data_IF_280191872850
#
_entry.id   IF_280191872850
#
_cell.length_a   1.000
_cell.length_b   1.000
_cell.length_c   1.000
_cell.angle_alpha   90.00
_cell.angle_beta   90.00
_cell.angle_gamma   90.00
#
_symmetry.space_group_name_H-M   'P 1'
#
loop_
_entity.id
_entity.type
_entity.pdbx_description
1 polymer ?
#
# COMPACT_ATOMS: atom_id res chain seq x y z
N UNK A 1 -9.07 15.52 -4.25
CA UNK A 1 -9.86 15.67 -5.49
C UNK A 1 -10.03 13.82 -6.09
N UNK A 2 -8.71 13.00 -6.02
CA UNK A 2 -8.30 11.81 -6.94
C UNK A 2 -10.09 11.03 -6.55
N UNK A 3 -9.94 10.84 -4.88
CA UNK A 3 -10.82 9.77 -4.46
C UNK A 3 -12.09 10.04 -4.46
N UNK A 4 -12.50 11.08 -5.40
CA UNK A 4 -14.00 11.47 -5.51
C UNK A 4 -14.08 11.34 -6.99
N UNK A 5 -12.95 10.89 -7.67
CA UNK A 5 -13.19 10.61 -9.36
C UNK A 5 -13.04 9.15 -9.61
N UNK A 6 -12.08 8.34 -8.53
CA UNK A 6 -12.05 6.86 -8.90
C UNK A 6 -13.16 6.28 -8.15
N UNK A 7 -13.99 7.05 -6.86
CA UNK A 7 -15.11 6.06 -6.62
C UNK A 7 -16.33 6.09 -7.50
N UNK A 8 -16.84 7.11 -8.21
CA UNK A 8 -18.37 7.09 -9.10
C UNK A 8 -17.72 5.66 -10.30
N UNK A 9 -16.09 6.05 -10.97
CA UNK A 9 -15.94 4.96 -11.55
C UNK A 9 -15.92 3.75 -11.15
N UNK A 10 -15.46 3.60 -10.26
CA UNK A 10 -15.32 2.07 -9.54
C UNK A 10 -16.98 1.24 -9.50
N UNK A 11 -17.50 2.35 -8.83
CA UNK A 11 -18.53 1.79 -8.53
C UNK A 11 -20.03 1.79 -9.84
N UNK A 12 -19.23 2.53 -10.91
CA UNK A 12 -20.15 2.53 -12.06
C UNK A 12 -19.37 0.65 -12.82
N UNK A 13 -18.22 0.80 -12.46
CA UNK A 13 -17.58 -0.25 -13.42
C UNK A 13 -17.93 -1.81 -12.61
N UNK A 14 -18.76 -2.11 -11.60
CA UNK A 14 -19.13 -2.78 -10.71
C UNK A 14 -20.29 -3.25 -11.27
N UNK A 15 -21.17 -1.92 -10.88
CA UNK A 15 -22.68 -2.18 -11.57
C UNK A 15 -22.62 -2.53 -13.11
N UNK A 16 -21.30 -2.59 -13.85
CA UNK A 16 -21.47 -2.40 -15.05
C UNK A 16 -21.33 -4.28 -15.40
N UNK A 17 -20.06 -4.70 -14.43
CA UNK A 17 -19.91 -6.08 -14.14
C UNK A 17 -21.18 -6.62 -13.72
N UNK A 18 -21.48 -6.50 -12.99
CA UNK A 18 -22.95 -7.04 -11.79
C UNK A 18 -24.13 -7.38 -13.18
N UNK A 19 -24.37 -6.42 -14.21
CA UNK A 19 -25.19 -6.42 -15.57
C UNK A 19 -24.99 -7.16 -16.66
N UNK A 20 -23.59 -7.12 -16.79
CA UNK A 20 -23.17 -7.84 -18.06
C UNK A 20 -22.86 -9.11 -17.90
N UNK A 21 -23.39 -10.08 -19.20
CA UNK A 21 -23.35 -11.41 -19.41
C UNK A 21 -21.78 -11.43 -19.88
N UNK A 22 -20.75 -10.95 -19.93
CA UNK A 22 -19.52 -11.41 -20.01
C UNK A 22 -18.76 -10.56 -18.86
N UNK A 23 -19.14 -10.86 -17.77
CA UNK A 23 -18.45 -10.07 -16.60
C UNK A 23 -16.97 -10.31 -16.86
N UNK A 24 -16.11 -11.50 -17.29
CA UNK A 24 -15.31 -11.70 -17.23
C UNK A 24 -14.25 -11.07 -18.30
N UNK A 25 -14.53 -11.42 -19.52
CA UNK A 25 -13.94 -9.95 -20.12
C UNK A 25 -14.03 -9.01 -19.99
N UNK A 26 -14.86 -7.96 -19.43
CA UNK A 26 -14.72 -7.16 -19.04
C UNK A 26 -14.22 -6.41 -17.33
N UNK A 27 -14.07 -7.29 -16.88
CA UNK A 27 -13.22 -7.37 -15.59
C UNK A 27 -11.35 -7.50 -15.76
N UNK A 28 -11.23 -8.45 -16.82
CA UNK A 28 -10.10 -8.39 -17.50
C UNK A 28 -9.84 -6.66 -17.92
N UNK A 29 -10.55 -6.38 -19.26
CA UNK A 29 -10.17 -5.01 -19.36
C UNK A 29 -9.77 -3.96 -18.30
N UNK A 30 -10.60 -4.46 -17.52
CA UNK A 30 -10.86 -3.20 -16.03
C UNK A 30 -9.17 -2.96 -15.38
N UNK A 31 -9.26 -4.31 -15.19
CA UNK A 31 -7.59 -4.70 -14.32
C UNK A 31 -6.74 -4.19 -15.11
N UNK A 32 -6.56 -4.52 -16.67
CA UNK A 32 -5.29 -4.14 -17.34
C UNK A 32 -5.67 -2.03 -17.46
N UNK A 33 -6.57 -1.85 -17.52
CA UNK A 33 -6.77 -0.33 -17.47
C UNK A 33 -6.76 0.53 -16.09
N UNK A 34 -6.81 -0.29 -15.51
CA UNK A 34 -6.42 0.26 -13.89
C UNK A 34 -4.54 0.20 -13.54
N UNK A 35 -3.84 -0.43 -13.87
CA UNK A 35 -2.79 -0.92 -13.58
C UNK A 35 -1.96 0.46 -15.11
N UNK A 36 -2.71 0.38 -16.51
CA UNK A 36 -2.57 1.10 -17.18
C UNK A 36 -2.27 3.05 -16.63
N UNK A 37 -3.51 3.39 -15.69
CA UNK A 37 -3.47 4.88 -14.99
C UNK A 37 -2.09 4.36 -14.35
N UNK A 38 -1.60 3.56 -13.60
CA UNK A 38 0.47 3.43 -12.63
C UNK A 38 1.29 3.44 -13.75
N UNK A 39 1.15 3.23 -15.45
CA UNK A 39 2.51 3.07 -16.31
C UNK A 39 2.48 2.24 -15.91
N UNK A 40 1.86 0.85 -16.09
CA UNK A 40 2.46 -0.18 -16.18
C UNK A 40 1.27 -1.38 -17.02
N UNK A 41 1.93 -1.98 -17.90
CA UNK A 41 1.08 -2.34 -19.01
C UNK A 41 1.08 -3.73 -18.52
N UNK A 42 -0.35 -4.27 -18.02
CA UNK A 42 -0.55 -5.81 -17.73
C UNK A 42 -1.87 -6.71 -18.95
N UNK A 43 -1.23 -7.84 -18.76
CA UNK A 43 -2.25 -8.83 -19.76
C UNK A 43 -2.57 -9.77 -18.41
N UNK A 44 -4.18 -10.25 -18.36
CA UNK A 44 -4.36 -10.69 -17.62
C UNK A 44 -4.28 -12.33 -18.44
N UNK A 45 -3.70 -13.47 -17.78
CA UNK A 45 -3.18 -14.35 -18.30
C UNK A 45 -4.57 -15.73 -17.61
N UNK A 46 -5.00 -15.37 -16.77
CA UNK A 46 -5.61 -16.54 -16.44
C UNK A 46 -6.63 -15.69 -15.22
N UNK A 47 -8.40 -15.85 -15.55
CA UNK A 47 -9.24 -15.61 -14.54
C UNK A 47 -10.05 -16.83 -13.81
N UNK A 48 -10.26 -17.21 -12.48
CA UNK A 48 -11.06 -17.73 -11.77
C UNK A 48 -11.60 -17.01 -11.03
N UNK A 49 -12.93 -18.19 -10.52
CA UNK A 49 -13.55 -17.88 -9.41
C UNK A 49 -13.46 -18.68 -8.35
N UNK A 50 -13.15 -18.58 -7.10
CA UNK A 50 -12.73 -19.73 -6.00
C UNK A 50 -13.61 -18.97 -5.23
N UNK A 51 -14.49 -19.86 -4.47
CA UNK A 51 -15.56 -19.84 -3.72
C UNK A 51 -15.82 -18.26 -3.78
N UNK A 52 -16.05 -17.32 -2.90
CA UNK A 52 -16.25 -16.23 -2.78
C UNK A 52 -15.08 -14.72 -3.34
N UNK A 53 -14.33 -15.41 -3.76
CA UNK A 53 -13.29 -14.46 -4.63
C UNK A 53 -12.93 -14.63 -6.04
N UNK A 54 -12.47 -13.72 -6.65
CA UNK A 54 -12.44 -13.56 -8.22
C UNK A 54 -10.57 -13.57 -7.81
N UNK A 55 -9.66 -14.61 -8.88
CA UNK A 55 -8.08 -14.56 -8.85
C UNK A 55 -7.96 -14.33 -10.02
N UNK A 56 -6.85 -13.56 -10.13
CA UNK A 56 -6.42 -12.97 -11.21
C UNK A 56 -5.20 -13.20 -11.18
N UNK A 57 -4.33 -14.15 -12.61
CA UNK A 57 -2.89 -13.96 -13.06
C UNK A 57 -2.39 -12.72 -13.95
N UNK A 58 -1.64 -12.59 -13.78
CA UNK A 58 -1.26 -11.25 -14.31
C UNK A 58 0.06 -11.24 -15.03
N UNK A 59 0.56 -11.12 -16.01
CA UNK A 59 1.85 -10.82 -17.34
C UNK A 59 1.95 -9.57 -16.85
N UNK A 60 2.44 -8.44 -16.53
CA UNK A 60 3.09 -7.27 -16.29
C UNK A 60 4.44 -7.00 -16.94
N UNK A 61 4.24 -5.67 -18.11
CA UNK A 61 5.52 -5.35 -18.85
C UNK A 61 6.03 -4.28 -17.83
N UNK A 62 7.31 -3.75 -18.40
CA UNK A 62 8.12 -2.92 -17.75
C UNK A 62 7.51 -1.19 -17.52
N UNK A 63 7.47 -1.35 -16.09
CA UNK A 63 7.08 0.31 -16.51
C UNK A 63 7.50 1.42 -16.71
N UNK A 64 6.79 2.24 -17.12
CA UNK A 64 7.07 3.71 -17.43
C UNK A 64 7.86 4.39 -16.83
N UNK A 65 7.93 4.31 -15.74
CA UNK A 65 9.14 4.69 -14.61
C UNK A 65 10.22 4.38 -14.69
N UNK A 66 10.09 3.04 -14.43
CA UNK A 66 11.50 2.04 -14.80
C UNK A 66 12.57 2.04 -15.56
N UNK A 67 13.91 2.32 -15.79
CA UNK A 67 14.88 2.77 -16.82
C UNK A 67 14.96 0.81 -17.34
N UNK A 68 15.29 1.01 -18.82
CA UNK A 68 15.77 -0.39 -19.27
C UNK A 68 16.43 -1.29 -18.31
N UNK A 69 17.34 -0.79 -17.79
CA UNK A 69 18.83 -1.49 -17.28
C UNK A 69 18.12 -1.87 -15.68
N UNK A 70 17.75 -1.07 -15.04
CA UNK A 70 16.56 -1.51 -13.73
C UNK A 70 15.65 -2.68 -13.96
N UNK A 71 15.13 -2.99 -15.38
CA UNK A 71 14.03 -3.98 -15.68
C UNK A 71 14.21 -4.76 -15.66
N UNK A 72 15.64 -5.01 -16.48
CA UNK A 72 16.66 -6.07 -16.55
C UNK A 72 17.21 -6.71 -16.00
N UNK A 73 17.45 -6.00 -14.50
CA UNK A 73 18.12 -6.51 -13.45
C UNK A 73 16.70 -7.01 -12.54
N UNK A 74 15.79 -6.43 -12.46
CA UNK A 74 14.67 -6.88 -11.87
C UNK A 74 14.59 -8.33 -12.45
N UNK A 75 14.25 -8.49 -13.97
CA UNK A 75 14.13 -9.89 -14.59
C UNK A 75 15.43 -10.81 -14.36
N UNK A 76 16.29 -10.21 -14.23
CA UNK A 76 17.70 -11.39 -13.68
C UNK A 76 17.74 -11.63 -12.47
N UNK A 77 17.17 -11.15 -11.35
CA UNK A 77 17.31 -11.10 -9.43
C UNK A 77 15.64 -12.46 -9.94
N UNK A 78 14.83 -12.09 -10.29
CA UNK A 78 13.64 -13.13 -10.94
C UNK A 78 14.23 -14.55 -10.78
N UNK A 79 14.90 -14.62 -12.41
CA UNK A 79 15.05 -15.58 -12.99
C UNK A 79 16.47 -16.29 -12.31
N UNK A 80 16.95 -15.51 -11.44
CA UNK A 80 18.25 -16.27 -10.04
C UNK A 80 17.39 -16.92 -8.92
N UNK A 81 16.17 -16.25 -8.54
CA UNK A 81 15.47 -16.37 -7.11
C UNK A 81 14.93 -17.63 -7.81
N UNK A 82 14.72 -18.39 -8.79
CA UNK A 82 14.08 -19.69 -8.96
C UNK A 82 14.88 -21.28 -8.55
N UNK A 83 16.08 -20.56 -7.87
CA UNK A 83 16.96 -21.67 -7.35
C UNK A 83 17.34 -21.28 -6.04
N UNK A 84 16.73 -21.41 -4.61
CA UNK A 84 16.92 -21.61 -3.21
C UNK A 84 17.88 -20.45 -2.63
N UNK A 85 18.00 -19.48 -2.92
CA UNK A 85 18.17 -18.43 -2.46
C UNK A 85 17.35 -18.04 -1.30
N UNK A 86 17.59 -17.82 -0.24
CA UNK A 86 17.39 -17.44 0.70
C UNK A 86 16.69 -15.97 0.54
N UNK A 87 15.42 -15.64 0.62
CA UNK A 87 15.18 -14.08 -0.31
C UNK A 87 15.23 -13.10 0.68
N UNK A 88 16.54 -11.98 -0.03
CA UNK A 88 16.63 -10.75 0.52
C UNK A 88 15.07 -10.22 1.00
N UNK A 89 14.93 -9.67 2.32
CA UNK A 89 13.78 -9.86 2.47
C UNK A 89 13.32 -8.58 2.18
N UNK A 90 12.30 -8.04 1.38
CA UNK A 90 11.73 -7.23 0.96
C UNK A 90 11.05 -7.21 2.98
N UNK A 91 11.40 -5.64 3.59
CA UNK A 91 11.39 -5.23 4.81
C UNK A 91 10.20 -5.65 5.74
N UNK A 92 10.43 -6.78 6.24
CA UNK A 92 9.15 -7.52 6.62
C UNK A 92 8.96 -7.20 7.92
N UNK A 93 8.15 -6.90 8.80
CA UNK A 93 7.68 -6.33 10.15
C UNK A 93 8.49 -7.23 10.70
N UNK A 94 8.35 -8.14 10.47
CA UNK A 94 9.26 -9.09 11.89
C UNK A 94 10.71 -9.37 11.47
N UNK A 95 11.20 -9.01 10.31
CA UNK A 95 13.12 -8.73 9.94
C UNK A 95 13.39 -6.97 10.56
N UNK A 96 12.51 -6.03 10.87
CA UNK A 96 12.89 -4.90 11.45
C UNK A 96 13.22 -5.30 12.68
N UNK A 97 14.69 -4.22 13.27
CA UNK A 97 14.70 -4.15 14.66
C UNK A 97 13.85 -3.02 15.09
N UNK A 98 13.73 -3.66 16.61
CA UNK A 98 13.16 -3.13 17.64
C UNK A 98 12.92 -1.60 17.36
N UNK A 99 14.01 -0.67 17.40
CA UNK A 99 14.05 0.71 16.98
C UNK A 99 12.74 1.08 15.83
N UNK A 100 13.15 0.15 14.93
CA UNK A 100 12.33 0.47 13.35
C UNK A 100 11.13 0.01 13.45
N UNK A 101 10.74 -0.96 14.33
CA UNK A 101 9.06 -1.40 14.53
C UNK A 101 8.34 -0.31 15.38
N UNK A 102 9.15 0.38 16.18
CA UNK A 102 8.39 1.50 17.19
C UNK A 102 8.30 2.59 16.32
N UNK A 103 9.68 2.84 15.25
CA UNK A 103 9.25 4.39 14.07
C UNK A 103 7.89 3.76 13.24
N UNK A 104 7.96 2.80 13.11
CA UNK A 104 6.39 2.16 12.24
C UNK A 104 5.50 2.53 13.23
N UNK A 105 5.44 1.50 14.28
CA UNK A 105 3.93 2.06 15.06
C UNK A 105 3.81 3.18 15.52
N UNK A 106 4.66 4.25 15.93
CA UNK A 106 4.15 5.74 16.09
C UNK A 106 3.92 6.17 14.98
N UNK A 107 4.41 6.21 13.63
CA UNK A 107 3.99 6.83 12.28
C UNK A 107 2.53 6.20 11.64
N UNK A 108 2.11 5.36 12.23
CA UNK A 108 1.23 4.58 11.75
C UNK A 108 0.09 4.87 13.05
N UNK A 109 0.58 5.00 13.92
CA UNK A 109 -0.42 5.49 14.85
C UNK A 109 -0.33 7.37 14.69
N UNK A 110 0.29 8.29 14.56
CA UNK A 110 0.28 9.49 13.97
C UNK A 110 -0.47 9.79 12.86
N UNK A 111 -0.59 8.80 11.71
CA UNK A 111 -1.63 8.54 10.45
C UNK A 111 -2.49 8.39 10.70
N UNK A 112 -3.38 7.46 11.84
CA UNK A 112 -4.69 7.15 12.17
C UNK A 112 -5.44 9.09 13.08
N UNK A 113 -4.28 8.93 14.01
CA UNK A 113 -4.62 10.44 14.49
C UNK A 113 -4.86 11.19 13.49
N UNK A 114 -4.31 11.66 12.57
CA UNK A 114 -4.54 12.84 11.80
C UNK A 114 -6.03 12.06 10.93
N UNK A 115 -6.68 11.05 11.18
CA UNK A 115 -7.88 10.84 10.74
C UNK A 115 -9.18 11.49 11.51
N UNK A 116 -8.94 12.17 12.73
CA UNK A 116 -9.90 12.74 13.45
C UNK A 116 -10.91 12.74 14.32
N UNK A 117 -10.64 10.96 13.90
CA UNK A 117 -12.03 9.77 14.59
C UNK A 117 -10.98 9.58 15.89
N UNK A 118 -11.54 9.63 17.13
CA UNK A 118 -10.90 9.16 18.52
C UNK A 118 -10.49 7.77 18.08
N UNK A 119 -9.65 7.35 18.18
CA UNK A 119 -8.67 5.95 17.51
C UNK A 119 -8.68 5.30 18.32
N UNK A 120 -8.89 5.92 19.98
CA UNK A 120 -8.71 4.87 21.05
C UNK A 120 -10.22 4.62 21.31
N UNK A 121 -11.15 5.39 21.31
CA UNK A 121 -12.61 4.86 21.21
C UNK A 121 -12.88 3.78 20.78
N UNK A 122 -12.83 3.79 19.70
CA UNK A 122 -13.17 2.61 18.12
C UNK A 122 -11.98 1.61 17.79
N UNK A 123 -11.13 1.45 19.27
CA UNK A 123 -10.37 0.54 18.39
C UNK A 123 -10.61 -0.30 18.52
N UNK A 124 -12.00 -1.13 18.76
CA UNK A 124 -12.20 -2.31 18.59
C UNK A 124 -12.25 -2.60 16.88
N UNK A 125 -13.47 -1.78 16.69
CA UNK A 125 -13.54 -1.43 15.14
C UNK A 125 -12.53 -1.37 14.35
N UNK A 126 -11.66 -0.48 15.06
CA UNK A 126 -10.51 -0.12 13.56
C UNK A 126 -9.58 -1.41 13.83
N UNK A 127 -9.12 -1.96 14.91
CA UNK A 127 -8.45 -3.18 14.90
C UNK A 127 -9.09 -4.02 14.36
N UNK A 128 -10.37 -4.55 13.70
CA UNK A 128 -10.61 -5.25 12.80
C UNK A 128 -10.59 -5.18 11.35
N UNK A 129 -10.41 -3.91 11.12
CA UNK A 129 -10.00 -3.64 10.02
C UNK A 129 -8.67 -3.44 9.12
N UNK A 130 -7.83 -3.06 10.36
CA UNK A 130 -6.23 -3.12 10.39
C UNK A 130 -5.86 -4.33 10.17
N UNK A 131 -6.45 -5.43 10.27
CA UNK A 131 -6.16 -6.82 10.67
C UNK A 131 -6.89 -7.38 9.06
N UNK A 132 -7.90 -7.12 8.46
CA UNK A 132 -8.06 -7.41 7.44
C UNK A 132 -7.09 -6.43 6.16
N UNK A 133 -6.82 -6.39 6.30
CA UNK A 133 -5.51 -5.32 5.71
C UNK A 133 -4.08 -5.87 5.88
N UNK A 134 -4.02 -7.02 6.09
CA UNK A 134 -2.75 -8.01 6.63
C UNK A 134 -1.96 -7.31 7.48
N UNK A 135 -2.07 -6.88 8.25
CA UNK A 135 -1.48 -5.92 9.66
C UNK A 135 -1.51 -7.40 10.40
N UNK A 136 -0.27 -7.70 11.00
CA UNK A 136 -0.09 -8.54 12.16
C UNK A 136 0.08 -7.92 13.28
N UNK A 137 -0.52 -9.04 14.26
CA UNK A 137 -0.85 -8.70 15.69
C UNK A 137 0.34 -7.72 16.18
N UNK A 138 1.05 -8.78 16.39
CA UNK A 138 2.03 -7.79 16.90
C UNK A 138 2.53 -6.03 16.58
N UNK A 139 2.05 -5.98 15.25
CA UNK A 139 1.93 -4.29 15.10
C UNK A 139 1.00 -4.00 15.34
N UNK A 140 -0.41 -4.30 15.37
CA UNK A 140 -1.82 -3.44 16.24
C UNK A 140 -1.33 -2.86 17.50
N UNK A 141 -0.44 -4.56 18.36
CA UNK A 141 -0.33 -4.22 19.62
C UNK A 141 0.36 -2.50 19.62
N UNK A 142 1.51 -3.03 18.87
CA UNK A 142 2.54 -1.98 19.00
C UNK A 142 1.80 -0.08 18.58
N UNK A 143 0.93 -0.37 17.55
CA UNK A 143 0.22 1.15 17.21
C UNK A 143 -1.10 1.30 17.97
N UNK A 144 -1.17 0.69 18.84
CA UNK A 144 -2.26 0.93 20.22
C UNK A 144 -1.80 1.22 21.03
N UNK A 145 -0.15 1.09 21.67
CA UNK A 145 0.16 1.68 22.54
C UNK A 145 0.66 3.10 22.35
N UNK A 146 1.25 3.12 21.06
CA UNK A 146 1.70 4.32 20.38
C UNK A 146 0.87 5.42 20.17
N UNK A 147 -0.85 4.75 20.28
CA UNK A 147 -2.01 6.29 20.01
C UNK A 147 -1.82 6.86 21.36
N UNK A 148 -1.57 5.64 22.29
CA UNK A 148 -1.73 6.21 24.24
C UNK A 148 -0.80 7.40 24.11
N UNK A 149 0.20 7.67 23.12
CA UNK A 149 1.54 8.64 23.58
C UNK A 149 1.64 8.99 21.82
N UNK A 150 0.92 10.51 21.66
CA UNK A 150 0.92 10.76 20.62
C UNK A 150 2.24 11.64 20.27
N UNK A 151 2.96 11.49 19.05
CA UNK A 151 4.12 11.87 18.39
C UNK A 151 3.69 12.47 17.51
N UNK A 152 4.26 13.92 16.78
CA UNK A 152 4.20 14.98 15.75
C UNK A 152 4.97 14.42 14.68
N UNK A 153 4.30 14.25 13.65
CA UNK A 153 4.92 13.24 12.14
C UNK A 153 5.91 14.11 11.92
N UNK A 154 6.24 15.32 11.86
CA UNK A 154 7.33 15.75 11.79
C UNK A 154 8.57 15.71 12.40
N UNK A 155 8.15 15.34 13.69
CA UNK A 155 9.70 14.42 14.52
C UNK A 155 10.15 13.34 14.29
N UNK A 156 8.80 12.27 13.90
CA UNK A 156 9.48 11.00 13.34
C UNK A 156 9.78 10.88 12.15
N UNK A 157 9.59 11.69 11.27
CA UNK A 157 10.13 11.35 9.89
C UNK A 157 11.66 12.30 9.69
N UNK A 158 12.13 13.00 10.43
CA UNK A 158 13.78 13.47 10.32
C UNK A 158 14.41 12.26 10.52
N UNK A 159 14.02 11.50 10.61
CA UNK A 159 15.49 10.19 10.99
C UNK A 159 15.06 8.80 10.12
N UNK A 160 13.91 9.08 8.91
CA UNK A 160 13.28 8.05 8.68
C UNK A 160 14.23 7.23 7.60
N UNK A 161 14.97 5.78 7.82
CA UNK A 161 15.05 4.89 6.33
C UNK A 161 14.04 4.95 5.29
N UNK A 162 14.96 5.72 4.27
CA UNK A 162 13.72 4.65 3.17
C UNK A 162 12.84 4.02 3.16
N UNK A 163 13.37 2.53 3.45
CA UNK A 163 12.68 1.47 3.16
C UNK A 163 11.74 0.98 4.29
N UNK A 164 11.74 1.75 5.19
CA UNK A 164 10.90 1.82 6.82
C UNK A 164 9.48 3.09 6.02
N UNK A 165 10.26 4.42 5.58
CA UNK A 165 9.09 4.93 5.06
C UNK A 165 8.45 4.42 3.72
N UNK A 166 9.14 3.58 2.99
CA UNK A 166 8.23 2.75 1.88
C UNK A 166 7.31 1.79 2.42
N UNK A 167 7.54 1.22 3.52
CA UNK A 167 6.91 0.11 4.43
C UNK A 167 5.64 0.96 5.08
N UNK A 168 6.12 1.74 5.53
CA UNK A 168 5.23 2.62 6.23
C UNK A 168 3.89 3.25 5.51
N UNK A 169 4.44 3.91 4.07
CA UNK A 169 3.71 4.89 3.32
C UNK A 169 2.62 3.56 2.62
N UNK A 170 2.88 2.61 2.46
CA UNK A 170 2.00 1.16 2.06
C UNK A 170 0.71 1.64 2.67
N UNK A 171 1.67 0.98 3.92
CA UNK A 171 0.65 1.17 5.36
C UNK A 171 -0.32 1.80 5.26
N UNK A 172 0.23 2.99 5.71
CA UNK A 172 -0.25 4.62 5.72
C UNK A 172 -1.66 4.97 4.83
N UNK A 173 -1.37 4.45 3.34
CA UNK A 173 -2.45 5.09 2.30
C UNK A 173 -3.73 3.74 2.44
N UNK A 174 -3.41 2.43 2.93
CA UNK A 174 -3.99 1.85 3.43
C UNK A 174 -5.32 2.06 4.55
N UNK A 175 -4.59 2.74 5.06
CA UNK A 175 -5.11 3.36 6.69
C UNK A 175 -6.26 4.50 6.69
N UNK A 176 -5.71 5.50 5.22
CA UNK A 176 -6.22 6.27 4.71
C UNK A 176 -7.26 7.01 3.76
N UNK A 177 -7.31 5.21 3.34
CA UNK A 177 -8.22 5.05 2.51
C UNK A 177 -9.60 3.78 3.44
N UNK A 178 -9.83 3.56 4.90
CA UNK A 178 -10.50 3.09 5.39
C UNK A 178 -11.70 4.02 5.42
N UNK A 179 -11.87 4.86 5.67
CA UNK A 179 -13.00 6.09 5.83
C UNK A 179 -13.12 6.58 4.32
N UNK A 180 -12.25 5.93 3.62
CA UNK A 180 -12.85 6.20 2.34
C UNK A 180 -12.28 7.56 2.34
N UNK A 181 -12.06 8.32 2.47
CA UNK A 181 -11.70 9.77 2.26
C UNK A 181 -10.64 9.97 2.98
N UNK A 182 -9.38 11.38 1.98
CA UNK A 182 -8.18 11.64 2.55
C UNK A 182 -8.74 13.03 3.14
N UNK A 183 -8.44 13.18 4.08
CA UNK A 183 -8.49 14.44 5.16
C UNK A 183 -7.02 15.39 4.40
N UNK A 184 -6.99 16.84 5.07
CA UNK A 184 -5.97 17.37 4.84
C UNK A 184 -4.94 16.99 5.92
N UNK A 185 -5.30 16.23 6.94
CA UNK A 185 -4.35 15.62 8.06
C UNK A 185 -3.39 14.57 7.59
N UNK A 186 -4.52 13.81 6.53
CA UNK A 186 -3.78 12.86 6.36
C UNK A 186 -3.18 12.67 5.43
N UNK A 187 -3.61 13.89 3.83
CA UNK A 187 -2.95 14.11 2.75
C UNK A 187 -1.49 14.78 3.26
N UNK A 188 -1.45 15.57 4.06
CA UNK A 188 0.05 16.06 4.96
C UNK A 188 0.61 15.05 5.38
N UNK A 189 0.21 14.17 6.00
CA UNK A 189 1.15 13.01 6.77
C UNK A 189 1.51 12.07 5.65
N UNK A 190 0.90 11.64 4.52
CA UNK A 190 1.03 10.87 3.44
C UNK A 190 2.28 12.27 2.52
N UNK A 191 2.20 12.81 2.09
CA UNK A 191 2.90 14.09 1.78
C UNK A 191 4.27 14.05 2.40
N UNK A 192 4.63 13.90 3.79
CA UNK A 192 5.84 13.96 4.58
C UNK A 192 6.61 12.34 4.32
N UNK A 193 5.83 11.11 4.54
CA UNK A 193 6.46 10.07 4.43
C UNK A 193 6.80 10.42 2.53
N UNK A 194 5.52 10.55 1.92
CA UNK A 194 6.69 10.71 0.28
C UNK A 194 7.95 11.58 -0.04
N UNK A 195 7.96 12.37 0.80
CA UNK A 195 9.46 13.14 0.90
C UNK A 195 10.50 12.92 1.30
N UNK A 196 10.74 11.50 1.86
CA UNK A 196 11.48 10.92 2.45
C UNK A 196 12.16 9.65 1.51
N UNK A 197 10.84 9.73 0.50
CA UNK A 197 11.22 8.71 -0.61
C UNK A 197 12.09 9.24 -1.85
N UNK A 198 11.09 10.81 -2.32
CA UNK A 198 11.82 11.51 -2.77
C UNK A 198 13.08 12.08 -2.37
N UNK A 199 13.52 12.25 -1.63
CA UNK A 199 14.99 12.55 -0.95
C UNK A 199 15.82 11.76 -1.53
N UNK A 200 15.54 10.46 -1.69
CA UNK A 200 16.51 9.19 -1.84
C UNK A 200 16.85 9.17 -3.05
N UNK A 201 15.74 9.31 -3.87
CA UNK A 201 16.10 9.86 -5.49
C UNK A 201 17.19 10.97 -6.19
N UNK A 202 16.85 12.17 -5.42
CA UNK A 202 17.39 12.73 -6.00
C UNK A 202 18.98 12.67 -5.56
N UNK A 203 19.28 11.89 -4.02
CA UNK A 203 20.95 11.44 -3.53
C UNK A 203 21.48 10.38 -3.87
N UNK A 204 20.97 10.06 -5.66
CA UNK A 204 21.41 8.75 -5.92
C UNK A 204 21.91 9.18 -7.68
N UNK A 205 21.39 10.30 -7.88
CA UNK A 205 21.64 11.03 -9.20
C UNK A 205 22.98 11.70 -9.12
#
# INVERSE_FOLDING_TARGET
MLVQLVRPLVRTQVQILAQAQSAGAKLVSMVSQWLGYLGIQAEVTQLQTSGNKIQVSLCVSKPDQCTEAEWQQILDNLNRDNGTAAADPMLTYSAMSAVQQNKVHRLLASVLQASGEDSLAEWSTLRSRLAALGMEEAMLQGIQSALKAPMPMDLLVEQLEPDVAAFVLSKAINIALIDRQINQAEDTALKALLKVLDQKTITQT
#
